data_IF_057763865416
#
_entry.id   IF_057763865416
#
_cell.length_a   1.000
_cell.length_b   1.000
_cell.length_c   1.000
_cell.angle_alpha   90.00
_cell.angle_beta   90.00
_cell.angle_gamma   90.00
#
_symmetry.space_group_name_H-M   'P 1'
#
loop_
_entity.id
_entity.type
_entity.pdbx_description
1 polymer ?
#
# COMPACT_ATOMS: atom_id res chain seq x y z
N UNK A 1 13.18 41.79 70.35
CA UNK A 1 12.93 41.12 71.49
C UNK A 1 12.95 39.52 70.99
N UNK A 2 14.04 38.82 71.69
CA UNK A 2 14.61 37.48 72.08
C UNK A 2 14.51 36.50 71.03
N UNK A 3 15.98 35.94 71.18
CA UNK A 3 16.04 34.87 70.05
C UNK A 3 15.81 33.32 70.85
N UNK A 4 15.60 32.41 70.43
CA UNK A 4 15.92 30.99 70.68
C UNK A 4 16.41 30.33 69.42
N UNK A 5 17.67 30.02 69.59
CA UNK A 5 18.83 29.03 69.27
C UNK A 5 18.43 27.37 69.50
N UNK A 6 18.32 26.11 68.65
CA UNK A 6 18.09 25.32 69.51
C UNK A 6 19.18 24.44 67.94
N UNK A 7 20.41 23.98 68.55
CA UNK A 7 20.62 23.08 67.99
C UNK A 7 20.66 21.47 68.41
N UNK A 8 20.94 20.77 66.95
CA UNK A 8 20.90 19.63 67.35
C UNK A 8 22.13 19.14 66.53
N UNK A 9 22.21 18.10 67.17
CA UNK A 9 24.14 17.39 66.89
C UNK A 9 24.05 16.30 65.60
N UNK A 10 25.14 16.62 64.70
CA UNK A 10 25.47 15.31 63.74
C UNK A 10 25.18 14.07 64.38
N UNK A 11 25.05 12.91 63.55
CA UNK A 11 25.64 11.37 64.14
C UNK A 11 25.85 11.03 62.76
N UNK A 12 27.19 11.20 62.25
CA UNK A 12 28.61 10.41 61.32
C UNK A 12 27.74 9.22 61.52
N UNK A 13 26.70 8.03 60.55
CA UNK A 13 27.14 6.77 60.74
C UNK A 13 27.98 6.67 59.37
N UNK A 14 29.41 5.87 60.31
CA UNK A 14 30.24 5.18 59.39
C UNK A 14 29.79 3.81 58.81
N UNK A 15 29.18 3.79 57.78
CA UNK A 15 29.13 2.18 56.80
C UNK A 15 30.52 1.61 56.51
N UNK A 16 31.01 0.36 57.10
CA UNK A 16 32.23 -0.40 56.59
C UNK A 16 31.88 -1.23 55.57
N UNK A 17 32.31 -0.57 54.16
CA UNK A 17 31.82 -1.64 53.42
C UNK A 17 32.99 -2.80 53.39
N UNK A 18 32.28 -3.75 54.25
CA UNK A 18 32.65 -5.27 53.67
C UNK A 18 32.62 -5.56 52.53
N UNK A 19 33.62 -5.80 51.79
CA UNK A 19 33.78 -6.47 50.39
C UNK A 19 33.42 -8.09 50.77
N UNK A 20 32.71 -8.43 50.41
CA UNK A 20 32.08 -9.81 50.67
C UNK A 20 31.81 -10.42 49.63
N UNK A 21 32.45 -11.48 48.23
CA UNK A 21 32.27 -11.97 47.31
C UNK A 21 30.78 -12.70 47.50
N UNK A 22 29.66 -11.87 46.96
CA UNK A 22 28.39 -12.35 47.36
C UNK A 22 28.12 -12.60 46.10
N UNK A 23 28.01 -14.08 45.49
CA UNK A 23 26.48 -14.72 45.05
C UNK A 23 25.91 -15.31 45.59
N UNK A 24 24.78 -14.36 45.52
CA UNK A 24 23.49 -14.53 46.48
C UNK A 24 22.48 -14.85 45.33
N UNK A 25 22.29 -14.09 44.52
CA UNK A 25 21.76 -15.02 42.90
C UNK A 25 22.44 -16.31 42.33
N UNK A 26 22.60 -17.61 43.23
CA UNK A 26 23.25 -18.93 42.39
C UNK A 26 22.00 -19.08 41.39
N UNK A 27 22.36 -18.49 40.48
CA UNK A 27 22.28 -19.27 39.04
C UNK A 27 22.82 -20.51 39.38
N UNK A 28 21.87 -21.91 39.41
CA UNK A 28 22.64 -22.35 38.71
C UNK A 28 22.65 -22.95 37.32
N UNK A 29 23.92 -22.92 37.00
CA UNK A 29 24.42 -23.26 35.78
C UNK A 29 23.31 -24.44 35.25
N UNK A 30 22.20 -24.06 35.07
CA UNK A 30 21.05 -25.44 34.36
C UNK A 30 22.08 -26.31 33.32
N UNK A 31 22.10 -27.01 33.17
CA UNK A 31 22.78 -27.99 32.30
C UNK A 31 21.81 -28.22 31.09
N UNK A 32 22.32 -27.48 29.72
CA UNK A 32 21.38 -27.29 28.96
C UNK A 32 20.78 -28.94 28.60
N UNK A 33 19.42 -28.66 28.74
CA UNK A 33 18.79 -30.12 28.25
C UNK A 33 19.52 -30.70 26.62
N UNK A 34 19.90 -31.95 26.95
CA UNK A 34 20.46 -32.17 25.41
C UNK A 34 18.89 -32.53 24.27
N UNK A 35 19.31 -32.04 23.39
CA UNK A 35 18.26 -31.88 22.30
C UNK A 35 18.49 -30.89 21.30
N UNK A 36 17.72 -30.80 19.91
CA UNK A 36 17.45 -29.69 18.93
C UNK A 36 16.61 -28.69 19.72
N UNK A 37 16.85 -27.33 19.96
CA UNK A 37 16.16 -26.53 20.64
C UNK A 37 15.20 -26.46 19.10
N UNK A 38 14.35 -26.76 18.80
CA UNK A 38 13.22 -26.35 18.07
C UNK A 38 12.34 -24.86 18.61
N UNK A 39 13.13 -23.96 18.10
CA UNK A 39 11.78 -23.19 18.28
C UNK A 39 10.45 -23.17 18.10
N UNK A 40 9.56 -22.76 18.99
CA UNK A 40 8.58 -23.18 19.17
C UNK A 40 7.81 -21.77 18.37
N UNK A 41 8.47 -20.39 18.56
CA UNK A 41 8.04 -19.67 17.45
C UNK A 41 8.06 -19.79 15.82
N UNK A 42 8.82 -20.82 15.48
CA UNK A 42 8.87 -21.32 13.76
C UNK A 42 7.43 -22.24 13.49
N UNK A 43 6.20 -22.02 14.13
CA UNK A 43 5.14 -22.38 13.47
C UNK A 43 4.42 -21.65 12.84
N UNK A 44 4.98 -20.23 12.63
CA UNK A 44 4.46 -19.86 11.12
C UNK A 44 4.95 -20.27 9.70
N UNK A 45 3.70 -20.88 9.81
CA UNK A 45 3.27 -21.96 8.65
C UNK A 45 4.03 -20.93 7.59
N UNK A 46 4.80 -21.87 6.91
CA UNK A 46 5.38 -20.85 5.66
C UNK A 46 4.92 -21.08 4.39
N UNK A 47 4.78 -20.26 3.43
CA UNK A 47 3.91 -20.78 1.88
C UNK A 47 4.48 -21.40 1.25
N UNK A 48 3.66 -22.82 0.92
CA UNK A 48 4.12 -23.83 0.01
C UNK A 48 3.57 -23.82 -1.02
N UNK A 49 4.42 -23.74 -2.49
CA UNK A 49 3.49 -24.59 -3.38
C UNK A 49 3.08 -26.05 -3.32
N UNK A 50 1.84 -25.86 -4.07
CA UNK A 50 1.50 -27.24 -4.16
C UNK A 50 1.97 -28.35 -5.30
N UNK A 51 2.32 -28.84 -4.97
CA UNK A 51 2.88 -30.03 -5.56
C UNK A 51 1.99 -30.70 -6.59
N UNK A 52 1.05 -30.33 -6.83
CA UNK A 52 0.12 -31.29 -7.85
C UNK A 52 -0.25 -29.94 -9.01
N UNK A 53 0.22 -28.52 -8.43
CA UNK A 53 0.67 -27.88 -9.77
C UNK A 53 1.77 -27.59 -10.52
N UNK A 54 2.80 -27.89 -10.18
CA UNK A 54 4.29 -28.24 -10.85
C UNK A 54 4.41 -28.38 -11.95
N UNK A 55 3.34 -28.80 -12.88
CA UNK A 55 3.50 -28.88 -14.14
C UNK A 55 2.38 -28.47 -14.82
N UNK A 56 1.91 -27.46 -13.98
CA UNK A 56 0.64 -26.92 -15.10
C UNK A 56 1.19 -25.73 -15.62
N UNK A 57 1.24 -25.35 -16.55
CA UNK A 57 1.83 -24.36 -17.77
C UNK A 57 0.84 -22.99 -17.16
N UNK A 58 1.74 -21.97 -16.73
CA UNK A 58 1.39 -20.28 -17.06
C UNK A 58 0.92 -19.68 -18.08
N UNK A 59 -0.58 -19.68 -18.77
CA UNK A 59 -0.10 -19.09 -19.76
C UNK A 59 -0.82 -17.26 -19.57
N UNK A 60 -0.02 -16.62 -19.84
CA UNK A 60 -0.31 -15.18 -19.78
C UNK A 60 -1.19 -14.66 -20.90
N UNK A 61 -2.45 -13.65 -20.78
CA UNK A 61 -2.91 -13.35 -22.11
C UNK A 61 -1.92 -12.26 -22.65
N UNK A 62 -2.02 -12.15 -24.29
CA UNK A 62 -1.26 -11.11 -25.06
C UNK A 62 -0.77 -10.24 -24.06
N UNK A 63 0.31 -9.47 -24.00
CA UNK A 63 0.59 -8.05 -23.62
C UNK A 63 -0.58 -6.98 -24.10
N UNK A 64 -1.06 -5.87 -23.65
CA UNK A 64 -1.80 -5.00 -24.04
C UNK A 64 -1.47 -3.55 -23.61
N UNK A 65 -1.31 -2.45 -24.54
CA UNK A 65 -0.60 -1.35 -24.82
C UNK A 65 -2.09 -0.72 -24.09
N UNK A 66 -2.12 -0.52 -22.85
CA UNK A 66 -2.61 1.16 -22.04
C UNK A 66 -2.38 2.04 -22.09
N UNK A 67 -3.30 2.93 -22.86
CA UNK A 67 -2.77 4.57 -23.08
C UNK A 67 -2.45 4.94 -21.80
N UNK A 68 -3.65 4.53 -20.76
CA UNK A 68 -3.25 5.42 -19.37
C UNK A 68 -3.30 4.82 -18.66
N UNK A 69 -2.97 5.04 -17.17
CA UNK A 69 -3.54 5.13 -15.64
C UNK A 69 -3.95 6.27 -14.41
N UNK A 70 -5.30 5.70 -14.96
CA UNK A 70 -6.11 7.07 -14.80
C UNK A 70 -6.26 7.24 -13.18
N UNK A 71 -5.87 6.52 -12.54
CA UNK A 71 -6.35 6.86 -11.15
C UNK A 71 -5.52 5.28 -10.18
N UNK A 72 -5.25 5.26 -9.24
CA UNK A 72 -4.07 4.05 -8.03
C UNK A 72 -4.20 3.02 -8.20
N UNK A 73 -5.08 2.30 -9.24
CA UNK A 73 -5.40 1.24 -8.98
C UNK A 73 -5.39 1.04 -10.77
N UNK A 74 -5.36 2.28 -11.91
CA UNK A 74 -5.25 2.01 -12.77
C UNK A 74 -7.00 2.30 -13.47
N UNK A 75 -7.75 1.12 -13.37
CA UNK A 75 -9.04 1.38 -13.89
C UNK A 75 -9.66 1.11 -12.43
N UNK A 76 -11.21 1.80 -12.11
CA UNK A 76 -11.72 1.73 -11.77
C UNK A 76 -12.00 0.39 -10.85
N UNK A 77 -11.64 -0.56 -11.65
CA UNK A 77 -12.29 -2.43 -10.71
C UNK A 77 -10.41 -2.80 -10.56
N UNK A 78 -9.60 -2.13 -10.38
CA UNK A 78 -8.28 -2.19 -10.19
C UNK A 78 -7.26 -3.46 -11.33
N UNK A 79 -8.43 -3.81 -12.01
CA UNK A 79 -7.37 -5.24 -12.84
C UNK A 79 -7.07 -4.35 -14.01
N UNK A 80 -5.84 -4.68 -14.15
CA UNK A 80 -4.96 -4.28 -15.43
C UNK A 80 -4.39 -4.91 -16.05
N UNK A 81 -4.45 -6.27 -16.11
CA UNK A 81 -3.79 -7.67 -16.48
C UNK A 81 -2.14 -7.52 -16.79
N UNK A 82 -2.33 -7.75 -18.21
CA UNK A 82 -0.56 -7.84 -19.08
C UNK A 82 -0.61 -6.95 -19.79
N UNK A 83 0.28 -5.80 -19.16
CA UNK A 83 0.68 -4.58 -19.41
C UNK A 83 1.60 -4.65 -20.63
N UNK A 84 1.54 -4.37 -21.51
CA UNK A 84 2.61 -3.99 -22.79
C UNK A 84 4.25 -3.48 -22.46
N UNK A 85 5.02 -3.56 -22.10
CA UNK A 85 6.70 -2.82 -22.55
C UNK A 85 7.63 -3.28 -23.22
N UNK A 86 8.43 -2.87 -23.30
CA UNK A 86 10.14 -3.27 -24.00
C UNK A 86 10.60 -4.12 -22.84
N UNK A 87 11.26 -4.71 -23.89
CA UNK A 87 12.18 -6.01 -23.11
C UNK A 87 13.30 -5.36 -21.96
N UNK A 88 13.56 -3.93 -22.98
CA UNK A 88 15.17 -3.53 -21.94
C UNK A 88 14.39 -2.45 -21.25
N UNK A 89 14.12 -2.52 -20.40
CA UNK A 89 13.42 -0.98 -19.63
C UNK A 89 14.55 -0.14 -19.66
N UNK A 90 15.01 1.10 -20.36
CA UNK A 90 15.96 2.08 -20.12
C UNK A 90 15.37 3.11 -19.56
N UNK A 91 16.04 4.24 -19.05
CA UNK A 91 15.57 5.63 -18.32
C UNK A 91 16.07 6.43 -19.67
N UNK A 92 14.39 6.94 -19.57
CA UNK A 92 14.31 8.13 -20.75
C UNK A 92 14.01 9.04 -20.46
N UNK A 93 13.91 9.71 -19.23
CA UNK A 93 13.68 10.81 -18.83
C UNK A 93 13.29 10.70 -17.34
N UNK A 94 13.90 12.11 -16.18
CA UNK A 94 13.87 12.00 -14.39
C UNK A 94 13.00 13.29 -14.61
N UNK A 95 12.07 13.67 -13.55
CA UNK A 95 11.52 15.10 -13.36
C UNK A 95 11.69 15.36 -11.89
N UNK A 96 12.12 16.54 -11.66
CA UNK A 96 11.55 16.45 -10.16
C UNK A 96 10.05 17.02 -9.54
N UNK A 97 9.52 16.47 -8.82
CA UNK A 97 8.41 16.92 -8.89
C UNK A 97 8.16 17.81 -7.11
N UNK A 98 8.90 18.07 -6.56
CA UNK A 98 8.57 18.95 -5.58
C UNK A 98 9.62 18.26 -4.16
N UNK A 99 8.19 18.05 -3.28
CA UNK A 99 9.43 17.23 -1.79
C UNK A 99 9.03 15.98 -1.71
N UNK A 100 10.13 15.24 -1.47
CA UNK A 100 10.30 13.90 -0.68
C UNK A 100 9.39 13.64 0.18
N UNK A 101 9.70 12.21 1.13
CA UNK A 101 9.56 11.49 2.32
C UNK A 101 10.15 12.30 3.30
N UNK A 102 9.73 12.64 4.24
CA UNK A 102 10.58 12.83 5.42
C UNK A 102 9.56 12.45 6.79
N UNK A 103 10.44 12.79 7.56
CA UNK A 103 10.00 12.11 9.21
C UNK A 103 8.43 12.29 9.35
N UNK A 104 8.20 13.43 9.14
CA UNK A 104 6.69 14.06 9.44
C UNK A 104 6.18 14.16 8.18
N UNK A 105 6.37 13.91 6.76
CA UNK A 105 5.56 13.65 5.62
C UNK A 105 5.69 12.40 4.73
N UNK A 106 5.26 12.04 3.84
CA UNK A 106 5.01 10.37 3.10
C UNK A 106 4.65 10.63 1.74
N UNK A 107 5.52 9.88 0.99
CA UNK A 107 5.18 10.65 0.15
C UNK A 107 4.22 9.02 -1.21
N UNK A 108 2.88 9.06 -0.65
CA UNK A 108 2.47 8.21 -0.59
C UNK A 108 1.01 8.07 -2.19
N UNK A 109 1.42 9.50 -2.46
CA UNK A 109 0.30 9.37 -3.96
C UNK A 109 0.94 8.47 -4.94
N UNK A 110 0.56 8.07 -5.84
CA UNK A 110 0.93 7.35 -6.98
C UNK A 110 0.66 8.15 -8.06
N UNK A 111 1.68 8.19 -8.87
CA UNK A 111 1.56 8.55 -10.29
C UNK A 111 0.08 8.45 -11.05
N UNK A 112 -0.07 9.69 -11.68
CA UNK A 112 -1.42 9.48 -12.65
C UNK A 112 -1.40 9.49 -14.01
N UNK A 113 -1.10 8.82 -15.19
CA UNK A 113 -1.56 8.74 -16.49
C UNK A 113 -2.08 8.92 -17.54
N UNK A 114 -2.69 10.29 -18.29
CA UNK A 114 -3.66 10.58 -18.82
C UNK A 114 -3.16 11.44 -19.86
N UNK A 115 -4.01 11.42 -21.12
CA UNK A 115 -3.50 11.98 -22.51
C UNK A 115 -2.62 12.69 -22.34
N UNK A 116 -1.30 11.41 -22.36
CA UNK A 116 0.06 12.27 -22.82
C UNK A 116 0.83 13.03 -21.54
N UNK A 117 0.20 12.85 -20.67
CA UNK A 117 0.46 13.73 -18.97
C UNK A 117 0.70 13.08 -17.92
N UNK A 118 1.69 13.13 -16.93
CA UNK A 118 1.79 12.43 -15.61
C UNK A 118 1.21 13.29 -14.77
N UNK A 119 0.29 12.96 -14.04
CA UNK A 119 0.19 14.06 -12.88
C UNK A 119 1.02 13.45 -11.37
N UNK A 120 1.38 14.38 -10.84
CA UNK A 120 1.71 13.56 -9.57
C UNK A 120 0.97 14.90 -8.20
N UNK A 121 1.41 14.35 -7.01
CA UNK A 121 1.15 15.20 -5.94
C UNK A 121 2.36 15.20 -5.39
N UNK A 122 3.28 15.50 -4.38
CA UNK A 122 4.30 15.34 -3.55
C UNK A 122 3.69 15.39 -1.95
N UNK A 123 5.05 15.15 -1.47
CA UNK A 123 4.23 15.07 0.13
C UNK A 123 4.42 15.89 1.08
N UNK A 124 3.45 17.33 0.03
CA UNK A 124 3.67 18.92 0.73
C UNK A 124 2.32 19.09 0.26
N UNK A 125 1.53 18.15 -0.83
CA UNK A 125 0.12 18.38 -1.37
C UNK A 125 0.75 19.42 -2.94
N UNK A 126 2.05 19.21 -2.90
CA UNK A 126 2.15 20.32 -4.53
C UNK A 126 1.72 19.20 -5.70
N UNK A 127 0.60 19.37 -6.36
CA UNK A 127 0.24 19.01 -7.42
C UNK A 127 0.76 19.53 -8.69
N UNK A 128 1.91 18.31 -9.68
CA UNK A 128 2.30 18.91 -10.27
C UNK A 128 2.18 18.08 -12.10
N UNK A 129 1.78 18.60 -13.47
CA UNK A 129 1.45 17.88 -14.42
C UNK A 129 2.84 17.99 -15.33
N UNK A 130 3.28 16.72 -15.56
CA UNK A 130 4.24 16.48 -16.98
C UNK A 130 4.09 15.98 -17.85
N UNK A 131 4.40 16.28 -18.77
CA UNK A 131 4.73 15.24 -20.29
C UNK A 131 5.33 14.32 -20.61
N UNK A 132 4.54 13.39 -20.44
CA UNK A 132 4.57 11.80 -20.60
C UNK A 132 5.88 11.30 -21.59
N UNK A 133 5.81 12.06 -22.78
CA UNK A 133 7.36 11.57 -23.39
C UNK A 133 8.49 12.56 -23.36
N UNK A 134 8.51 13.24 -22.13
CA UNK A 134 9.60 13.82 -22.27
C UNK A 134 9.91 14.72 -20.52
N UNK A 135 9.41 14.68 -19.69
CA UNK A 135 9.08 14.73 -18.35
C UNK A 135 9.21 16.25 -18.28
N UNK A 136 8.98 17.13 -19.41
CA UNK A 136 8.62 18.80 -19.40
C UNK A 136 7.55 19.36 -18.13
N UNK A 137 7.69 19.65 -17.08
CA UNK A 137 6.54 20.09 -16.56
C UNK A 137 5.49 21.06 -17.38
N UNK A 138 4.49 20.76 -17.17
CA UNK A 138 3.37 22.08 -17.94
C UNK A 138 2.58 22.60 -17.44
N UNK A 139 2.68 22.64 -15.76
CA UNK A 139 2.07 23.47 -15.22
C UNK A 139 2.28 22.53 -13.60
N UNK A 140 2.01 23.59 -12.28
CA UNK A 140 2.17 23.29 -10.60
C UNK A 140 1.44 24.07 -10.31
N UNK A 141 0.69 23.66 -9.27
CA UNK A 141 0.06 24.06 -8.35
C UNK A 141 -0.17 23.45 -6.99
N UNK A 142 -0.17 24.59 -5.90
CA UNK A 142 0.07 24.58 -4.44
C UNK A 142 -1.26 24.89 -3.98
N UNK A 143 -2.03 23.84 -3.41
CA UNK A 143 -3.65 24.07 -3.33
C UNK A 143 -3.57 25.08 -1.95
N UNK A 144 -4.47 26.23 -2.32
CA UNK A 144 -4.54 27.38 -1.13
C UNK A 144 -5.13 26.28 0.64
N UNK A 145 -4.78 27.14 1.61
CA UNK A 145 -5.51 26.67 3.26
C UNK A 145 -4.62 24.84 3.33
N UNK A 146 -3.88 24.50 2.54
CA UNK A 146 -3.24 23.45 3.15
C UNK A 146 -2.29 23.49 4.85
N UNK A 147 -2.94 22.92 5.76
CA UNK A 147 -1.86 22.60 6.45
C UNK A 147 -0.70 21.76 6.63
N UNK A 148 0.21 21.93 6.71
CA UNK A 148 1.22 21.10 6.66
C UNK A 148 1.90 21.14 7.65
N UNK A 149 1.04 22.18 9.02
CA UNK A 149 2.03 21.57 10.01
C UNK A 149 2.32 20.01 11.29
N UNK A 150 0.87 18.93 10.47
CA UNK A 150 1.22 17.63 11.41
C UNK A 150 1.70 16.89 9.93
N UNK A 151 2.29 17.26 8.77
CA UNK A 151 2.59 16.56 7.77
C UNK A 151 1.30 15.95 6.80
N UNK A 152 1.79 15.52 5.55
CA UNK A 152 0.23 14.87 4.77
C UNK A 152 0.75 13.50 4.52
N UNK A 153 0.10 12.60 5.61
CA UNK A 153 -0.21 11.11 5.56
C UNK A 153 -1.35 10.53 4.90
N UNK A 154 -1.82 10.79 3.62
CA UNK A 154 -2.73 10.22 2.99
C UNK A 154 -3.11 11.34 1.53
N UNK A 155 -4.15 10.20 0.88
CA UNK A 155 -4.79 11.23 -0.11
C UNK A 155 -3.97 10.91 -1.60
N UNK A 156 -4.16 11.49 -2.31
CA UNK A 156 -3.71 10.91 -4.01
C UNK A 156 -4.53 11.44 -5.03
N UNK A 157 -4.31 11.26 -6.43
CA UNK A 157 -4.92 11.75 -7.27
C UNK A 157 -6.06 10.91 -8.27
N UNK A 158 -6.88 11.22 -9.13
CA UNK A 158 -7.41 10.16 -10.28
C UNK A 158 -7.69 11.03 -11.21
N UNK A 159 -7.97 10.50 -12.16
CA UNK A 159 -8.46 11.54 -13.65
C UNK A 159 -9.42 10.61 -14.80
N UNK A 160 -10.39 11.90 -15.00
CA UNK A 160 -11.29 11.29 -15.72
C UNK A 160 -12.21 12.90 -16.48
N UNK A 161 -12.12 12.32 -18.20
CA UNK A 161 -12.33 13.61 -18.55
C UNK A 161 -11.91 14.84 -18.49
N UNK A 162 -10.28 15.01 -18.91
CA UNK A 162 -10.27 16.51 -18.36
C UNK A 162 -10.22 17.10 -16.95
N UNK A 163 -10.75 16.34 -15.96
CA UNK A 163 -10.70 16.78 -14.72
C UNK A 163 -9.63 16.04 -13.96
N UNK A 164 -8.68 16.77 -13.04
CA UNK A 164 -8.14 16.24 -12.07
C UNK A 164 -8.73 16.25 -10.80
N UNK A 165 -8.90 15.19 -10.12
CA UNK A 165 -9.37 15.18 -8.51
C UNK A 165 -8.36 14.86 -7.60
N UNK A 166 -8.24 15.71 -6.62
CA UNK A 166 -7.12 15.31 -5.62
C UNK A 166 -7.71 14.92 -4.35
N UNK A 167 -7.46 14.24 -3.16
CA UNK A 167 -7.75 13.97 -2.42
C UNK A 167 -6.35 14.75 -1.27
N UNK A 168 -7.05 15.28 -0.24
CA UNK A 168 -6.08 16.04 0.99
C UNK A 168 -6.21 15.58 1.91
N UNK A 169 -5.15 15.35 3.18
CA UNK A 169 -4.75 14.33 4.09
C UNK A 169 -5.36 16.09 5.21
N UNK A 170 -5.74 17.14 4.90
CA UNK A 170 -6.68 18.01 5.30
C UNK A 170 -8.28 17.81 5.19
N UNK A 171 -8.52 16.85 4.34
CA UNK A 171 -9.84 16.77 4.70
C UNK A 171 -10.54 16.96 3.46
N UNK A 172 -9.94 17.76 2.26
CA UNK A 172 -10.37 18.89 1.23
C UNK A 172 -9.91 17.79 -0.35
N UNK A 173 -11.22 18.03 -0.73
CA UNK A 173 -11.34 16.99 -2.08
C UNK A 173 -11.31 18.70 -2.95
N UNK A 174 -10.27 18.24 -4.15
CA UNK A 174 -10.27 19.18 -5.37
C UNK A 174 -11.06 18.31 -6.72
N UNK A 175 -11.60 19.41 -7.22
CA UNK A 175 -11.80 19.13 -9.00
C UNK A 175 -10.96 20.05 -9.43
N UNK A 176 -9.82 19.98 -10.17
CA UNK A 176 -9.40 20.62 -11.03
C UNK A 176 -8.84 20.35 -12.34
N UNK A 177 -9.21 21.72 -13.29
CA UNK A 177 -9.17 21.16 -14.99
C UNK A 177 -7.65 20.58 -14.71
N UNK A 178 -7.23 19.58 -15.74
CA UNK A 178 -6.19 18.85 -15.65
C UNK A 178 -5.53 19.46 -16.66
N UNK A 179 -5.63 20.00 -17.81
CA UNK A 179 -5.13 20.65 -18.70
C UNK A 179 -4.04 22.00 -18.02
N UNK A 180 -4.48 22.93 -17.36
CA UNK A 180 -3.98 23.97 -16.52
C UNK A 180 -3.83 24.16 -15.30
N UNK A 181 -3.83 22.95 -14.23
CA UNK A 181 -4.32 22.90 -12.95
C UNK A 181 -5.19 23.72 -12.32
N UNK A 182 -6.02 24.89 -12.83
CA UNK A 182 -7.15 25.69 -11.88
C UNK A 182 -7.99 25.21 -11.30
N UNK A 183 -8.43 25.14 -10.05
CA UNK A 183 -9.19 24.97 -9.32
C UNK A 183 -10.56 25.20 -9.97
N UNK A 184 -11.64 23.85 -9.83
CA UNK A 184 -13.00 24.01 -10.45
C UNK A 184 -14.06 24.23 -9.54
N UNK A 185 -13.75 23.44 -8.42
CA UNK A 185 -14.90 22.94 -6.82
C UNK A 185 -13.83 22.47 -5.97
N UNK A 186 -13.93 22.84 -4.78
CA UNK A 186 -13.41 22.04 -3.11
C UNK A 186 -14.97 22.05 -2.47
N UNK A 187 -14.74 20.91 -1.56
CA UNK A 187 -15.40 20.18 -0.28
C UNK A 187 -14.52 19.78 0.52
N UNK A 188 -14.88 20.59 1.39
CA UNK A 188 -14.21 20.07 2.26
C UNK A 188 -15.34 19.46 3.29
N UNK A 189 -14.21 17.76 3.97
CA UNK A 189 -15.33 16.75 4.64
C UNK A 189 -14.85 16.81 5.93
N UNK A 190 -14.26 17.95 6.65
CA UNK A 190 -13.73 18.02 7.66
C UNK A 190 -12.69 17.14 8.57
N UNK A 191 -12.71 15.63 7.98
CA UNK A 191 -11.29 14.38 8.39
C UNK A 191 -10.42 14.48 7.32
N UNK A 192 -9.51 13.94 7.66
CA UNK A 192 -8.46 13.21 6.96
C UNK A 192 -8.92 12.43 6.16
N UNK A 193 -8.09 12.85 4.48
CA UNK A 193 -8.79 11.78 3.68
C UNK A 193 -7.19 10.85 3.57
N UNK A 194 -7.37 9.50 3.75
CA UNK A 194 -6.23 8.40 3.57
C UNK A 194 -5.80 7.72 2.44
N UNK A 195 -6.57 8.13 1.24
CA UNK A 195 -6.25 7.03 -0.04
C UNK A 195 -6.98 8.05 -0.85
N UNK A 196 -6.00 7.46 -1.96
CA UNK A 196 -6.45 8.24 -3.62
C UNK A 196 -8.25 8.13 -3.52
N UNK A 197 -8.66 9.17 -4.32
CA UNK A 197 -9.92 8.55 -4.94
C UNK A 197 -10.31 7.37 -5.98
N UNK A 198 -11.48 7.32 -6.36
CA UNK A 198 -12.24 6.21 -6.98
C UNK A 198 -12.52 7.23 -7.89
N UNK A 199 -12.87 7.26 -9.26
CA UNK A 199 -13.87 7.73 -9.97
C UNK A 199 -14.04 6.66 -10.92
N UNK A 200 -15.53 6.62 -10.81
CA UNK A 200 -16.35 5.68 -12.11
C UNK A 200 -18.08 6.79 -12.27
N UNK A 201 -18.18 5.85 -13.46
CA UNK A 201 -19.75 6.66 -13.45
C UNK A 201 -20.65 7.70 -12.98
N UNK A 202 -19.43 8.82 -13.40
CA UNK A 202 -19.82 10.15 -12.78
C UNK A 202 -19.39 10.82 -11.30
N UNK A 203 -19.38 9.60 -10.25
CA UNK A 203 -19.05 9.54 -8.97
C UNK A 203 -17.79 9.58 -8.96
N UNK A 204 -17.32 10.36 -7.42
CA UNK A 204 -15.92 10.05 -7.14
C UNK A 204 -16.30 9.67 -6.16
N UNK A 205 -15.53 8.53 -5.14
CA UNK A 205 -15.68 7.76 -4.09
C UNK A 205 -14.26 8.11 -3.49
N UNK A 206 -14.30 8.63 -1.66
CA UNK A 206 -13.43 8.92 -1.11
C UNK A 206 -13.56 8.48 0.03
N UNK A 207 -12.37 8.11 0.42
CA UNK A 207 -12.19 7.43 2.38
C UNK A 207 -11.41 8.24 3.31
N UNK A 208 -12.19 8.75 4.39
CA UNK A 208 -11.30 9.36 5.56
C UNK A 208 -10.63 8.19 6.54
N UNK A 209 -10.03 8.94 7.04
CA UNK A 209 -8.93 7.96 8.55
C UNK A 209 -9.99 7.42 9.16
N UNK A 210 -11.21 7.95 9.21
CA UNK A 210 -12.00 7.25 10.59
C UNK A 210 -13.21 6.50 9.59
N UNK A 211 -12.75 5.84 8.58
CA UNK A 211 -13.64 5.07 8.13
C UNK A 211 -14.85 5.73 7.53
N UNK A 212 -15.13 7.15 7.07
CA UNK A 212 -15.73 7.13 6.61
C UNK A 212 -15.83 7.35 5.38
N UNK A 213 -16.54 6.96 4.34
CA UNK A 213 -16.84 6.98 3.00
C UNK A 213 -17.68 7.68 2.27
N UNK A 214 -17.13 8.82 1.72
CA UNK A 214 -18.05 9.41 0.69
C UNK A 214 -18.45 9.56 -0.90
N UNK A 215 -19.67 9.03 -1.42
CA UNK A 215 -19.50 9.67 -2.80
C UNK A 215 -19.79 11.04 -3.19
N UNK A 216 -18.98 11.39 -4.09
CA UNK A 216 -19.33 13.10 -4.42
C UNK A 216 -19.92 12.81 -5.97
N UNK A 217 -20.68 13.62 -6.21
CA UNK A 217 -20.55 13.78 -7.69
C UNK A 217 -19.52 14.57 -8.55
N UNK A 218 -19.26 14.26 -9.42
CA UNK A 218 -17.87 14.47 -9.91
C UNK A 218 -17.91 15.54 -10.71
N UNK A 219 -18.59 16.62 -10.76
CA UNK A 219 -18.99 17.74 -11.13
C UNK A 219 -18.52 18.75 -10.36
N UNK A 220 -19.62 18.80 -9.38
CA UNK A 220 -19.44 19.77 -8.52
C UNK A 220 -19.37 19.19 -6.79
N UNK A 221 -18.57 18.48 -6.63
CA UNK A 221 -17.92 17.95 -5.65
C UNK A 221 -19.33 17.52 -4.60
N UNK A 222 -20.48 17.66 -4.76
CA UNK A 222 -21.28 17.57 -3.36
C UNK A 222 -21.92 16.05 -3.48
N UNK A 223 -21.76 15.81 -1.73
CA UNK A 223 -22.27 14.59 -1.50
C UNK A 223 -23.04 13.99 -2.14
N UNK A 224 -23.76 13.00 -2.42
CA UNK A 224 -24.68 11.93 -2.80
C UNK A 224 -25.31 11.44 -1.55
N UNK A 225 -24.23 10.44 -1.55
CA UNK A 225 -24.55 9.80 -0.42
C UNK A 225 -23.07 9.25 0.48
N UNK A 226 -23.23 8.39 2.00
CA UNK A 226 -22.34 8.09 2.62
C UNK A 226 -22.29 7.09 3.00
N UNK A 227 -21.25 6.33 3.50
CA UNK A 227 -21.23 5.03 4.58
C UNK A 227 -19.85 4.70 5.35
N UNK A 228 -20.43 4.49 6.30
CA UNK A 228 -19.58 4.11 7.83
C UNK A 228 -19.39 2.69 7.65
N UNK A 229 -17.90 2.45 7.92
CA UNK A 229 -17.35 1.10 8.74
C UNK A 229 -16.97 1.23 10.37
N UNK A 230 -16.54 0.50 11.07
CA UNK A 230 -16.27 0.27 12.27
C UNK A 230 -14.88 1.44 11.80
N UNK A 231 -14.86 2.28 13.28
CA UNK A 231 -13.46 3.21 13.82
C UNK A 231 -12.21 2.39 13.85
N UNK A 232 -11.40 2.51 13.76
CA UNK A 232 -10.09 1.75 14.65
C UNK A 232 -9.35 2.65 14.98
N UNK A 233 -8.93 3.03 15.98
CA UNK A 233 -7.43 4.03 16.08
C UNK A 233 -6.36 3.54 15.84
N UNK A 234 -5.89 3.11 15.30
CA UNK A 234 -4.86 2.06 15.03
C UNK A 234 -4.36 1.78 13.44
N UNK A 235 -4.07 2.57 12.69
CA UNK A 235 -4.21 1.75 11.15
C UNK A 235 -2.54 2.34 10.43
N UNK A 236 -2.43 1.32 9.11
CA UNK A 236 -1.29 1.54 7.92
C UNK A 236 -1.74 3.03 7.67
N UNK A 237 -0.41 3.47 7.50
CA UNK A 237 -0.32 5.09 7.01
C UNK A 237 -0.52 5.17 5.21
N UNK A 238 -1.62 5.64 4.94
CA UNK A 238 -2.34 5.67 3.87
C UNK A 238 -3.75 5.12 3.96
N UNK A 239 -3.96 4.45 2.70
CA UNK A 239 -5.28 3.27 2.89
C UNK A 239 -5.33 3.42 1.55
N UNK A 240 -6.37 2.23 1.17
CA UNK A 240 -6.67 1.63 -0.06
C UNK A 240 -7.67 2.60 -0.80
N UNK A 241 -7.37 2.67 -1.70
CA UNK A 241 -8.45 3.05 -2.93
C UNK A 241 -9.75 2.03 -3.32
N UNK A 242 -10.60 2.61 -2.93
CA UNK A 242 -11.85 1.52 -3.80
C UNK A 242 -12.14 0.94 -4.52
N UNK A 243 -12.90 -0.09 -4.41
CA UNK A 243 -12.61 -0.44 -6.40
C UNK A 243 -14.41 -0.18 -6.83
N UNK A 244 -14.40 -0.19 -8.11
CA UNK A 244 -15.60 0.18 -8.83
C UNK A 244 -15.86 -0.89 -10.00
N UNK A 245 -17.36 -1.93 -9.93
CA UNK A 245 -17.18 -2.13 -10.97
C UNK A 245 -18.73 -2.84 -11.19
N UNK A 246 -19.60 -2.86 -12.37
CA UNK A 246 -21.21 -3.01 -12.54
C UNK A 246 -21.72 -1.93 -11.17
N UNK A 247 -21.54 -1.22 -11.21
CA UNK A 247 -22.97 -0.22 -10.27
C UNK A 247 -22.52 -0.88 -8.89
N UNK A 248 -21.35 -1.73 -8.60
CA UNK A 248 -21.18 -2.24 -7.10
C UNK A 248 -19.44 -1.31 -6.75
N UNK A 249 -19.75 -0.61 -5.87
CA UNK A 249 -18.31 0.22 -5.00
C UNK A 249 -17.58 -1.12 -3.77
N UNK A 250 -16.76 -1.72 -4.26
CA UNK A 250 -16.12 -2.43 -2.71
C UNK A 250 -15.33 -1.05 -1.74
N UNK A 251 -15.33 -1.63 -0.65
CA UNK A 251 -14.80 -0.43 0.34
C UNK A 251 -13.98 -1.26 1.50
N UNK A 252 -12.87 -1.14 0.99
CA UNK A 252 -11.93 -1.99 2.45
C UNK A 252 -12.02 -1.02 3.52
N UNK A 253 -11.89 -1.11 5.10
CA UNK A 253 -11.49 -0.13 5.95
C UNK A 253 -10.35 -1.11 7.27
N UNK A 254 -10.23 0.55 7.60
CA UNK A 254 -9.41 -0.37 8.60
C UNK A 254 -9.55 -1.10 9.93
N UNK A 255 -11.03 -1.29 9.95
CA UNK A 255 -11.25 -2.57 11.13
C UNK A 255 -10.93 -4.32 10.13
N UNK A 256 -10.72 -4.08 9.14
CA UNK A 256 -10.86 -5.66 7.92
C UNK A 256 -11.90 -5.91 7.80
N UNK A 257 -12.87 -4.74 7.84
CA UNK A 257 -14.08 -4.91 6.90
C UNK A 257 -14.38 -4.98 5.50
N UNK A 258 -14.87 -5.17 4.34
CA UNK A 258 -15.01 -5.10 3.72
C UNK A 258 -16.37 -5.34 2.99
N UNK A 259 -16.77 -4.04 2.70
CA UNK A 259 -18.53 -3.61 2.17
C UNK A 259 -18.32 -3.86 0.51
N UNK A 260 -19.26 -4.13 -0.06
CA UNK A 260 -20.13 -3.86 -1.43
C UNK A 260 -21.45 -3.10 -1.01
N UNK A 261 -20.89 -2.02 -1.83
CA UNK A 261 -22.08 -0.96 -1.69
C UNK A 261 -22.61 -1.05 -3.47
N UNK A 262 -24.14 -0.20 -3.14
CA UNK A 262 -24.50 -0.11 -4.65
C UNK A 262 -23.72 1.46 -4.73
N UNK A 263 -23.53 1.42 -6.13
CA UNK A 263 -22.38 2.63 -6.10
C UNK A 263 -23.57 4.30 -6.41
N UNK A 264 -25.00 3.73 -7.04
CA UNK A 264 -26.22 4.87 -7.19
C UNK A 264 -26.66 5.42 -5.43
N UNK A 265 -26.40 4.66 -4.62
CA UNK A 265 -27.12 5.45 -3.69
C UNK A 265 -26.23 4.78 -2.10
N UNK A 266 -25.67 4.11 -2.06
CA UNK A 266 -24.52 3.68 -1.00
C UNK A 266 -24.97 2.21 -0.57
N UNK A 267 -26.54 1.96 -0.66
CA UNK A 267 -26.87 0.93 -0.28
C UNK A 267 -25.98 -0.01 0.13
N UNK A 268 -25.85 -1.02 1.23
CA UNK A 268 -24.85 -1.99 1.47
C UNK A 268 -25.89 -3.46 0.49
N UNK A 269 -24.79 -4.40 0.04
CA UNK A 269 -25.43 -5.59 -0.82
C UNK A 269 -24.81 -6.57 0.24
N UNK A 270 -23.59 -6.41 0.65
CA UNK A 270 -23.10 -7.27 1.32
C UNK A 270 -21.55 -6.83 2.63
N UNK A 271 -21.47 -7.70 3.27
CA UNK A 271 -19.93 -7.18 4.13
C UNK A 271 -19.60 -8.05 4.90
N UNK A 272 -17.92 -8.60 4.66
CA UNK A 272 -17.29 -9.58 5.22
C UNK A 272 -16.03 -9.17 6.01
N UNK A 273 -15.55 -9.99 6.78
CA UNK A 273 -14.08 -9.34 7.54
C UNK A 273 -12.75 -10.50 6.80
N UNK A 274 -12.06 -9.70 6.28
CA UNK A 274 -10.86 -10.30 6.06
C UNK A 274 -9.96 -10.22 7.08
N UNK A 275 -9.86 -11.14 8.40
CA UNK A 275 -9.09 -11.24 9.50
C UNK A 275 -9.17 -12.64 9.86
N UNK A 276 -8.19 -13.25 10.41
CA UNK A 276 -7.51 -14.03 10.99
C UNK A 276 -8.53 -13.77 12.18
N UNK A 277 -9.22 -14.74 13.05
CA UNK A 277 -9.55 -14.76 14.43
C UNK A 277 -8.36 -15.64 15.09
N UNK A 278 -6.87 -14.75 15.93
CA UNK A 278 -5.74 -15.48 16.95
C UNK A 278 -6.54 -15.22 17.80
N UNK A 279 -6.12 -16.55 18.58
CA UNK A 279 -6.68 -16.81 20.22
C UNK A 279 -5.75 -16.71 21.28
N UNK A 280 -4.02 -15.70 20.86
CA UNK A 280 -3.06 -15.94 21.34
C UNK A 280 -2.46 -14.87 21.38
N UNK A 281 -2.42 -13.86 20.67
CA UNK A 281 -1.29 -12.47 20.77
C UNK A 281 -1.95 -11.27 20.96
N UNK A 282 -2.08 -10.70 22.23
CA UNK A 282 -3.29 -10.14 22.68
C UNK A 282 -1.93 -8.47 22.72
N UNK A 283 -0.61 -7.91 21.62
CA UNK A 283 0.34 -7.63 21.49
C UNK A 283 0.27 -7.23 20.05
N UNK A 284 -0.53 -6.02 19.54
CA UNK A 284 -0.59 -5.62 18.52
C UNK A 284 -1.08 -6.21 16.90
N UNK A 285 -2.71 -6.18 16.97
CA UNK A 285 -2.79 -6.59 15.92
C UNK A 285 -3.41 -5.26 15.46
N UNK A 286 -2.68 -4.92 14.19
CA UNK A 286 -3.01 -4.26 12.97
C UNK A 286 -3.90 -5.07 12.37
N UNK A 287 -5.59 -4.97 11.96
CA UNK A 287 -6.27 -6.01 11.56
C UNK A 287 -6.32 -4.86 9.86
N UNK A 288 -5.60 -3.91 9.24
CA UNK A 288 -5.68 -3.10 8.09
C UNK A 288 -5.88 -3.66 7.18
N UNK A 289 -7.05 -3.58 6.26
CA UNK A 289 -7.01 -4.34 4.56
C UNK A 289 -6.03 -2.52 4.21
N UNK A 290 -4.67 -2.58 3.80
CA UNK A 290 -4.07 -1.31 3.19
C UNK A 290 -3.80 -2.00 1.47
N UNK A 291 -4.00 -3.26 1.02
CA UNK A 291 -3.87 -3.54 -0.22
C UNK A 291 -5.60 -3.22 -0.74
N UNK A 292 -5.56 -1.85 -2.00
CA UNK A 292 -6.48 -2.05 -2.77
C UNK A 292 -7.51 -3.45 -3.42
N UNK A 293 -8.44 -3.42 -3.22
CA UNK A 293 -9.32 -4.59 -3.61
C UNK A 293 -9.16 -4.29 -5.28
N UNK A 294 -9.53 -5.89 -6.24
CA UNK A 294 -9.22 -5.86 -7.31
C UNK A 294 -10.90 -6.84 -7.70
N UNK A 295 -11.60 -6.29 -8.63
CA UNK A 295 -12.51 -6.71 -9.05
C UNK A 295 -12.20 -7.25 -10.00
N UNK A 296 -13.01 -8.48 -10.61
CA UNK A 296 -12.94 -9.36 -12.01
C UNK A 296 -13.86 -10.52 -12.28
N UNK A 297 -14.06 -10.30 -13.48
CA UNK A 297 -15.08 -10.99 -13.66
C UNK A 297 -16.35 -12.01 -12.78
N UNK A 298 -16.56 -11.18 -11.90
CA UNK A 298 -18.04 -10.84 -10.97
C UNK A 298 -16.87 -11.72 -9.13
N UNK A 299 -15.91 -11.03 -9.23
CA UNK A 299 -15.42 -11.84 -8.41
C UNK A 299 -14.24 -10.70 -7.43
N UNK A 300 -14.14 -10.48 -6.42
CA UNK A 300 -13.40 -9.60 -5.81
C UNK A 300 -12.59 -10.19 -4.59
N UNK A 301 -11.29 -10.21 -5.15
CA UNK A 301 -10.02 -10.11 -4.50
C UNK A 301 -9.29 -9.47 -3.25
N UNK A 302 -9.35 -9.40 -2.52
CA UNK A 302 -8.89 -8.71 -1.06
C UNK A 302 -7.61 -9.28 -0.18
N UNK A 303 -6.99 -8.75 0.19
CA UNK A 303 -6.21 -9.17 1.26
C UNK A 303 -5.67 -8.52 2.28
N UNK A 304 -5.33 -8.51 3.35
CA UNK A 304 -5.70 -7.97 4.95
C UNK A 304 -3.94 -7.79 5.16
N UNK A 305 -3.68 -6.84 6.04
CA UNK A 305 -2.08 -7.28 6.73
C UNK A 305 -2.36 -8.44 7.45
N UNK A 306 -3.62 -8.51 8.62
CA UNK A 306 -3.93 -9.62 9.34
C UNK A 306 -3.94 -11.02 8.69
N UNK A 307 -3.33 -11.05 7.43
CA UNK A 307 -3.28 -12.54 7.03
C UNK A 307 -4.08 -13.34 6.42
N UNK A 308 -5.33 -12.98 5.89
CA UNK A 308 -5.99 -13.45 5.23
C UNK A 308 -6.08 -12.74 3.79
N UNK A 309 -6.27 -13.94 3.04
CA UNK A 309 -6.58 -13.19 1.85
C UNK A 309 -8.10 -14.05 1.27
N UNK A 310 -8.90 -13.48 0.48
CA UNK A 310 -10.39 -13.73 0.11
C UNK A 310 -10.73 -13.68 -1.67
N UNK A 311 -11.23 -14.45 -2.22
CA UNK A 311 -12.10 -14.19 -3.10
C UNK A 311 -13.66 -14.36 -2.94
N UNK A 312 -14.50 -13.08 -3.20
CA UNK A 312 -15.52 -13.13 -2.62
C UNK A 312 -16.37 -12.87 -3.55
N UNK A 313 -17.73 -13.17 -4.12
CA UNK A 313 -18.79 -12.94 -5.35
C UNK A 313 -19.14 -11.37 -4.92
N UNK A 314 -18.84 -10.68 -6.18
CA UNK A 314 -18.93 -9.16 -6.35
C UNK A 314 -20.62 -8.76 -5.43
N UNK A 315 -21.90 -9.68 -6.08
CA UNK A 315 -23.23 -9.33 -6.10
C UNK A 315 -23.39 -9.90 -4.60
N UNK A 316 -23.19 -11.23 -4.08
CA UNK A 316 -23.62 -12.01 -3.31
C UNK A 316 -22.69 -11.89 -1.71
N UNK A 317 -21.27 -11.45 -1.98
CA UNK A 317 -20.81 -11.74 -0.53
C UNK A 317 -20.37 -12.95 -0.48
N UNK A 318 -20.55 -14.30 -1.36
CA UNK A 318 -20.07 -15.75 -1.12
C UNK A 318 -18.53 -15.71 -1.20
N UNK A 319 -17.90 -16.02 -0.23
CA UNK A 319 -16.62 -16.32 -0.55
C UNK A 319 -16.67 -17.90 -1.06
N UNK A 320 -15.70 -17.71 -2.50
CA UNK A 320 -15.63 -18.57 -3.15
C UNK A 320 -14.33 -19.46 -2.70
N UNK A 321 -13.18 -18.85 -2.08
CA UNK A 321 -12.12 -19.37 -1.34
C UNK A 321 -11.64 -18.22 -0.25
N UNK A 322 -10.77 -18.84 0.43
CA UNK A 322 -9.71 -18.21 1.39
C UNK A 322 -8.59 -18.04 1.52
N UNK A 323 -7.69 -17.97 1.87
CA UNK A 323 -5.99 -18.08 1.96
C UNK A 323 -5.34 -17.52 3.01
N UNK A 324 -4.84 -18.36 3.90
CA UNK A 324 -3.84 -17.73 5.40
C UNK A 324 -2.52 -16.95 4.53
N UNK A 325 -2.91 -15.61 4.01
CA UNK A 325 -1.82 -14.95 3.11
C UNK A 325 -2.63 -13.73 3.39
N UNK A 326 -1.26 -12.74 4.34
CA UNK A 326 -1.45 -11.19 4.71
C UNK A 326 -0.61 -10.39 3.54
N UNK A 327 -1.07 -8.94 3.14
CA UNK A 327 -0.29 -8.37 2.25
C UNK A 327 -1.29 -6.79 2.30
N UNK A 328 -0.37 -5.59 2.44
CA UNK A 328 -0.34 -4.50 1.72
C UNK A 328 -0.58 -4.22 0.34
N UNK A 329 -0.28 -5.06 -0.06
CA UNK A 329 -0.50 -5.10 -1.88
C UNK A 329 -1.45 -5.13 -2.42
N UNK A 330 -1.83 -4.51 -3.77
CA UNK A 330 -3.14 -4.97 -4.38
C UNK A 330 -2.75 -6.30 -5.63
N UNK A 331 -3.14 -7.36 -4.87
CA UNK A 331 -3.49 -8.67 -5.56
C UNK A 331 -3.58 -8.30 -7.16
N UNK A 332 -2.20 -8.34 -8.33
CA UNK A 332 -2.10 -8.66 -9.77
C UNK A 332 -2.73 -9.57 -9.90
N UNK A 333 -4.13 -9.18 -11.12
CA UNK A 333 -4.34 -10.39 -11.93
C UNK A 333 -4.08 -10.53 -13.18
N UNK A 334 -3.77 -12.04 -13.90
CA UNK A 334 -3.56 -12.02 -15.32
C UNK A 334 -3.66 -13.69 -15.55
N UNK A 335 -4.67 -13.56 -16.37
CA UNK A 335 -5.21 -14.85 -17.23
C UNK A 335 -5.88 -15.82 -15.64
N UNK A 336 -5.47 -16.76 -15.67
CA UNK A 336 -5.87 -17.81 -14.53
C UNK A 336 -5.25 -17.56 -13.29
N UNK A 337 -4.18 -16.27 -13.41
CA UNK A 337 -3.37 -16.75 -12.00
C UNK A 337 -3.28 -15.22 -11.30
N UNK A 338 -3.02 -14.85 -9.95
CA UNK A 338 -2.86 -14.07 -9.18
C UNK A 338 -1.50 -13.62 -8.71
N UNK A 339 -0.98 -12.77 -9.00
CA UNK A 339 0.75 -12.44 -8.71
C UNK A 339 0.41 -11.33 -7.35
N UNK A 340 1.07 -11.72 -5.92
CA UNK A 340 0.94 -10.61 -4.72
C UNK A 340 2.19 -10.76 -4.07
N UNK A 341 2.58 -9.87 -3.75
CA UNK A 341 3.70 -9.77 -2.58
C UNK A 341 2.98 -9.13 -0.91
N UNK A 342 4.34 -10.56 -0.37
CA UNK A 342 3.32 -10.69 0.95
C UNK A 342 3.59 -10.08 1.98
N UNK A 343 3.24 -10.04 3.21
CA UNK A 343 4.00 -8.86 4.20
C UNK A 343 5.33 -9.96 4.96
N UNK A 344 5.40 -11.27 4.37
CA UNK A 344 6.75 -11.85 4.38
C UNK A 344 7.80 -11.53 3.40
N UNK A 345 7.64 -10.52 2.96
CA UNK A 345 8.49 -10.34 1.59
C UNK A 345 8.63 -11.11 0.51
N UNK A 346 7.89 -12.06 -0.04
CA UNK A 346 7.44 -12.87 -0.60
C UNK A 346 6.58 -12.67 -1.62
N UNK A 347 7.04 -13.02 -3.50
CA UNK A 347 5.90 -13.19 -3.98
C UNK A 347 5.24 -14.29 -4.32
N UNK A 348 3.94 -14.59 -4.61
CA UNK A 348 3.64 -15.70 -4.51
C UNK A 348 2.54 -15.24 -6.03
N UNK A 349 2.36 -16.78 -6.66
CA UNK A 349 1.78 -17.02 -7.50
C UNK A 349 0.35 -17.94 -7.37
N UNK A 350 -0.67 -17.15 -7.84
CA UNK A 350 -1.65 -18.28 -6.98
C UNK A 350 -2.53 -18.65 -8.34
N UNK A 351 -3.53 -19.72 -7.85
CA UNK A 351 -4.57 -19.90 -8.89
C UNK A 351 -5.79 -18.88 -8.95
N UNK A 352 -6.30 -18.57 -9.80
CA UNK A 352 -7.36 -17.52 -9.36
C UNK A 352 -8.41 -18.10 -9.55
N UNK A 353 -8.42 -19.62 -9.48
CA UNK A 353 -9.88 -20.33 -9.50
C UNK A 353 -9.84 -20.55 -7.96
N UNK A 354 -9.16 -20.89 -7.16
CA UNK A 354 -9.41 -21.50 -6.40
C UNK A 354 -8.44 -21.33 -4.65
N UNK A 355 -7.31 -20.21 -4.87
CA UNK A 355 -6.21 -19.22 -4.13
C UNK A 355 -5.32 -20.32 -3.99
N UNK A 356 -5.02 -21.54 -4.69
CA UNK A 356 -3.94 -23.02 -4.30
C UNK A 356 -2.49 -21.97 -4.79
N UNK A 357 -1.84 -21.92 -4.52
CA UNK A 357 -0.11 -21.55 -4.46
C UNK A 357 0.54 -22.59 -6.09
N UNK A 358 0.63 -21.94 -6.61
CA UNK A 358 1.45 -22.22 -7.97
C UNK A 358 3.21 -22.13 -8.11
N UNK A 359 3.64 -21.34 -6.97
CA UNK A 359 5.00 -20.83 -6.62
C UNK A 359 5.29 -20.34 -5.72
N UNK A 360 6.38 -20.22 -4.98
CA UNK A 360 6.43 -18.78 -3.74
C UNK A 360 7.87 -18.44 -3.91
N UNK A 361 8.32 -17.41 -4.19
CA UNK A 361 9.69 -16.67 -4.36
C UNK A 361 10.02 -15.54 -2.98
N UNK A 362 10.95 -15.78 -2.06
CA UNK A 362 10.97 -15.54 -1.41
C UNK A 362 12.44 -13.93 -1.99
N UNK A 363 12.44 -12.77 -1.18
CA UNK A 363 12.76 -11.73 -2.04
C UNK A 363 13.90 -11.42 -1.14
N UNK A 364 14.95 -10.78 -1.15
CA UNK A 364 15.72 -10.21 -0.44
C UNK A 364 14.94 -8.87 0.76
N UNK A 365 15.63 -9.41 2.48
CA UNK A 365 14.71 -8.91 3.68
C UNK A 365 15.30 -7.89 4.07
N UNK A 366 16.61 -8.51 3.49
CA UNK A 366 17.91 -7.00 4.37
C UNK A 366 18.96 -6.36 3.33
N UNK A 367 19.51 -5.41 3.81
CA UNK A 367 20.52 -4.78 2.90
C UNK A 367 21.72 -5.21 3.00
N UNK A 368 21.77 -6.02 3.80
CA UNK A 368 23.30 -7.22 3.81
C UNK A 368 22.59 -8.37 4.59
N UNK A 369 22.57 -9.29 3.83
CA UNK A 369 22.24 -10.58 4.46
C UNK A 369 22.77 -11.42 5.07
N UNK A 370 24.07 -11.01 5.37
CA UNK A 370 25.21 -11.40 6.36
C UNK A 370 24.75 -10.81 7.76
N UNK A 371 24.36 -9.65 7.67
CA UNK A 371 24.34 -8.32 8.50
C UNK A 371 22.81 -8.67 9.09
N UNK A 372 22.37 -9.59 10.26
CA UNK A 372 21.45 -9.20 10.69
C UNK A 372 20.51 -8.07 11.31
N UNK A 373 21.53 -7.03 12.04
CA UNK A 373 21.24 -5.42 12.19
C UNK A 373 21.56 -5.12 10.86
N UNK A 374 21.47 -5.00 9.75
CA UNK A 374 21.11 -4.40 8.44
C UNK A 374 19.95 -4.21 8.30
N UNK A 375 19.43 -2.88 7.85
CA UNK A 375 18.37 -2.33 7.38
C UNK A 375 17.71 -3.07 6.61
N UNK A 376 15.94 -3.14 7.31
CA UNK A 376 15.04 -4.04 6.24
C UNK A 376 14.56 -3.36 5.37
N UNK A 377 14.24 -4.15 4.08
CA UNK A 377 14.25 -3.40 2.58
C UNK A 377 12.67 -3.60 2.59
N UNK A 378 11.60 -3.08 2.13
CA UNK A 378 10.32 -2.74 1.92
C UNK A 378 10.24 -3.16 0.59
N UNK A 379 9.40 -4.02 0.17
CA UNK A 379 9.22 -3.88 -1.48
C UNK A 379 7.73 -3.63 -2.04
N UNK A 380 7.20 -2.78 -2.57
CA UNK A 380 6.42 -2.76 -3.47
C UNK A 380 5.81 -3.03 -4.68
N UNK A 381 4.74 -3.22 -5.14
CA UNK A 381 4.23 -3.98 -6.20
C UNK A 381 3.72 -5.39 -6.54
N UNK A 382 3.67 -6.66 -6.70
CA UNK A 382 4.37 -6.26 -8.45
C UNK A 382 3.32 -5.88 -9.31
N UNK A 383 4.00 -5.20 -10.48
CA UNK A 383 3.50 -5.10 -11.92
C UNK A 383 3.29 -5.83 -12.17
N UNK A 384 2.53 -6.24 -13.33
CA UNK A 384 2.84 -7.14 -14.46
C UNK A 384 3.23 -6.61 -15.88
N UNK A 385 4.74 -6.09 -16.62
CA UNK A 385 4.71 -5.48 -17.44
C UNK A 385 5.33 -6.21 -18.48
N UNK A 386 5.58 -6.14 -19.84
CA UNK A 386 6.21 -7.31 -20.79
C UNK A 386 6.03 -8.67 -19.81
N UNK A 387 6.97 -9.51 -20.25
CA UNK A 387 6.84 -10.85 -19.30
C UNK A 387 7.82 -10.98 -18.13
N UNK A 388 7.61 -9.66 -17.68
CA UNK A 388 7.98 -9.74 -16.36
C UNK A 388 7.14 -9.28 -14.91
N UNK A 389 7.51 -9.55 -13.90
CA UNK A 389 6.80 -8.99 -12.57
C UNK A 389 7.73 -7.45 -12.27
N UNK A 390 7.35 -6.33 -11.93
CA UNK A 390 8.23 -5.46 -11.96
C UNK A 390 7.76 -5.31 -10.28
N UNK A 391 9.20 -5.18 -9.35
CA UNK A 391 8.97 -4.42 -8.14
C UNK A 391 10.03 -3.89 -7.38
N UNK A 392 9.61 -2.52 -6.71
CA UNK A 392 10.05 -1.53 -6.65
C UNK A 392 10.37 -1.71 -4.62
N UNK A 393 11.60 -1.33 -4.20
CA UNK A 393 11.98 -1.20 -2.93
C UNK A 393 12.99 0.00 -2.60
N UNK A 394 12.66 -0.01 -0.77
CA UNK A 394 13.38 0.96 -0.41
C UNK A 394 15.04 0.83 -0.22
N UNK A 395 15.47 -0.22 -1.28
CA UNK A 395 16.84 -0.11 -0.68
C UNK A 395 18.01 0.56 -2.15
N UNK A 396 16.73 1.36 -3.03
CA UNK A 396 17.05 1.69 -4.05
C UNK A 396 17.16 0.94 -5.49
N UNK A 397 16.62 -0.23 -5.56
CA UNK A 397 16.87 -1.52 -6.25
C UNK A 397 14.89 -2.02 -6.86
N UNK A 398 15.02 -1.78 -8.09
CA UNK A 398 13.82 -2.46 -8.75
C UNK A 398 14.15 -3.51 -9.44
N UNK A 399 13.57 -4.98 -9.11
CA UNK A 399 13.43 -6.24 -9.18
C UNK A 399 12.54 -6.36 -10.29
N UNK A 400 13.01 -7.45 -11.19
CA UNK A 400 12.39 -7.74 -12.67
C UNK A 400 12.32 -9.34 -12.23
N UNK A 401 11.11 -9.86 -12.23
CA UNK A 401 11.12 -11.29 -11.91
C UNK A 401 9.98 -12.03 -13.03
N UNK A 402 10.33 -13.28 -13.16
CA UNK A 402 9.70 -14.54 -13.84
C UNK A 402 8.32 -14.45 -13.56
N UNK A 403 7.49 -14.22 -14.46
CA UNK A 403 5.53 -14.34 -13.90
C UNK A 403 5.24 -15.86 -14.47
N UNK A 404 6.31 -17.38 -14.74
CA UNK A 404 6.04 -18.71 -15.21
C UNK A 404 6.71 -19.17 -13.62
N UNK A 405 7.91 -18.87 -12.80
CA UNK A 405 8.43 -19.41 -12.27
C UNK A 405 9.06 -18.76 -10.66
N UNK A 406 8.76 -17.65 -10.91
CA UNK A 406 9.20 -16.84 -9.72
C UNK A 406 11.00 -16.02 -9.87
N UNK A 407 11.74 -16.47 -10.72
CA UNK A 407 13.06 -16.25 -10.77
C UNK A 407 13.23 -14.76 -11.02
N UNK A 408 14.23 -14.21 -10.57
CA UNK A 408 14.64 -13.12 -10.49
C UNK A 408 15.41 -12.73 -11.44
N UNK A 409 15.00 -12.32 -12.61
CA UNK A 409 15.64 -11.62 -13.96
C UNK A 409 16.79 -10.99 -14.02
N UNK A 410 16.48 -10.00 -13.56
CA UNK A 410 17.40 -8.71 -13.06
C UNK A 410 17.49 -7.86 -12.25
N UNK A 411 18.22 -6.75 -12.05
CA UNK A 411 17.68 -5.83 -10.86
C UNK A 411 18.21 -4.56 -11.99
N UNK A 412 17.22 -3.77 -11.53
CA UNK A 412 17.27 -2.13 -12.10
C UNK A 412 18.06 -1.03 -10.30
N UNK A 413 19.14 -0.43 -10.98
CA UNK A 413 19.17 0.66 -9.79
C UNK A 413 18.16 1.89 -9.67
N UNK A 414 17.93 2.62 -8.99
CA UNK A 414 17.05 3.47 -8.94
C UNK A 414 17.86 4.38 -7.78
N UNK A 415 17.81 6.14 -8.42
CA UNK A 415 18.64 7.04 -7.47
C UNK A 415 18.24 7.14 -6.81
N UNK A 416 16.83 6.76 -6.12
CA UNK A 416 16.56 6.27 -4.57
C UNK A 416 15.59 5.24 -4.05
N UNK A 417 14.94 5.41 -2.75
CA UNK A 417 14.17 4.73 -2.86
C UNK A 417 13.17 4.08 -3.00
N UNK A 418 12.66 3.37 -3.54
CA UNK A 418 10.64 3.89 -3.82
C UNK A 418 10.15 2.71 -2.77
N UNK A 419 8.72 3.18 -2.05
CA UNK A 419 8.06 2.54 -1.72
C UNK A 419 6.37 2.75 -2.26
N UNK A 420 6.18 3.39 -3.40
CA UNK A 420 5.09 3.87 -3.94
C UNK A 420 4.92 2.49 -5.49
N UNK A 421 4.31 1.89 -5.40
CA UNK A 421 4.63 0.91 -6.09
C UNK A 421 4.22 1.67 -7.78
N UNK A 422 5.33 0.69 -8.94
CA UNK A 422 5.38 1.55 -10.27
C UNK A 422 3.90 1.37 -10.67
N UNK A 423 3.49 2.51 -11.86
CA UNK A 423 2.57 2.55 -12.97
C UNK A 423 2.90 2.05 -14.11
N UNK A 424 2.72 2.14 -15.06
CA UNK A 424 2.97 1.54 -16.49
C UNK A 424 1.51 2.06 -17.74
N UNK A 425 1.88 3.37 -18.44
CA UNK A 425 1.00 3.63 -19.43
C UNK A 425 1.60 3.68 -20.49
N UNK A 426 0.82 3.79 -21.80
CA UNK A 426 1.72 3.78 -23.20
C UNK A 426 3.15 3.19 -23.96
N UNK A 427 3.20 1.86 -22.98
CA UNK A 427 4.94 1.16 -23.14
C UNK A 427 5.74 1.94 -21.88
N UNK A 428 5.48 2.82 -21.23
CA UNK A 428 6.48 3.05 -20.47
C UNK A 428 6.28 2.74 -18.69
N UNK A 429 7.34 2.52 -18.26
CA UNK A 429 7.20 2.29 -16.76
C UNK A 429 7.56 4.01 -16.21
N UNK A 430 6.71 4.01 -14.94
CA UNK A 430 7.41 5.28 -14.03
C UNK A 430 7.28 4.63 -12.83
N UNK A 431 8.46 5.21 -12.18
CA UNK A 431 8.91 4.79 -10.75
C UNK A 431 8.64 6.21 -9.72
N UNK A 432 7.97 6.07 -8.80
CA UNK A 432 8.16 6.98 -8.34
C UNK A 432 9.36 6.83 -6.83
N UNK A 433 10.16 7.88 -6.55
CA UNK A 433 11.02 7.69 -5.20
C UNK A 433 10.98 8.49 -4.41
N UNK A 434 10.99 8.09 -3.15
CA UNK A 434 10.78 9.20 -1.66
C UNK A 434 11.84 10.42 -1.91
N UNK A 435 12.48 10.26 -2.74
CA UNK A 435 13.64 11.35 -3.03
C UNK A 435 12.61 12.61 -4.44
N UNK A 436 11.15 12.28 -4.61
CA UNK A 436 10.53 13.29 -5.01
C UNK A 436 11.27 12.86 -6.76
N UNK A 437 11.52 12.23 -6.96
CA UNK A 437 12.18 12.25 -8.48
C UNK A 437 11.47 11.10 -8.85
N UNK A 438 10.79 11.48 -10.24
CA UNK A 438 9.45 10.76 -11.40
C UNK A 438 10.57 10.22 -12.23
N UNK A 439 10.64 8.91 -12.11
CA UNK A 439 11.95 8.07 -13.71
C UNK A 439 10.61 8.05 -14.32
N UNK A 440 11.01 7.26 -15.65
CA UNK A 440 10.32 7.25 -16.72
C UNK A 440 11.12 6.09 -17.72
N UNK A 441 10.52 4.75 -17.70
CA UNK A 441 11.86 4.16 -18.07
C UNK A 441 10.91 3.28 -20.00
N UNK A 442 11.42 3.25 -20.95
CA UNK A 442 10.84 2.45 -21.67
C UNK A 442 11.91 1.77 -22.56
#
# INVERSE_FOLDING_TARGET
MMARRHAVLGGVLVLAACSGDGSWFGGDDEVPLPGERVAVMLLERQLTADPSLADLPIRLPPPVINPDWPQSGGLPSHAMHHLAANDDLKLAWTADIGAGSSGDSQLLARPVVADGRVYTMDSEGLISAFKASDGQRLWQVEPEGLDTDGGLLGGGLAYNSSWLFATMSSGDVLGLNATNGTEIWRQSLALPLRAAPTVAEGRLIVISADNQLYALDGQTGRPTWRHAGFFEGTGLLGGPSPAVSDGVVVVPYSSAEVFALRLDNGRPLWSDTVQRPRRTEALAQINDIDGPPVIEGGLVYVAGYGGQMAAIELRRGVRTWDLDLGSTQAPWLAGDFIYLLTTREEVVCLLRENGRIRWVSPLPRLTDPDDPASTPIAWTGPILVGDRLLIAGSNRQALTMSPYNGEILGRLDLPGPALVAPVAAGGTVYILTEDAQLLAYR
#
